data_IF_627133465339
#
_entry.id   IF_627133465339
#
_cell.length_a   1.000
_cell.length_b   1.000
_cell.length_c   1.000
_cell.angle_alpha   90.00
_cell.angle_beta   90.00
_cell.angle_gamma   90.00
#
_symmetry.space_group_name_H-M   'P 1'
#
loop_
_entity.id
_entity.type
_entity.pdbx_description
1 polymer ?
#
# COMPACT_ATOMS: atom_id res chain seq x y z
N UNK A 1 5.02 -7.47 4.65
CA UNK A 1 6.32 -7.31 3.51
C UNK A 1 6.10 -6.34 2.50
N UNK A 2 6.75 -5.47 2.28
CA UNK A 2 6.23 -4.54 0.66
C UNK A 2 7.10 -4.99 -0.49
N UNK A 3 6.67 -4.95 -1.61
CA UNK A 3 7.10 -5.53 -3.14
C UNK A 3 8.27 -4.14 -3.17
N UNK A 4 9.51 -4.41 -3.86
CA UNK A 4 10.21 -3.83 -4.06
C UNK A 4 9.93 -2.91 -5.39
N UNK A 5 10.25 -1.64 -5.45
CA UNK A 5 9.55 -0.93 -6.75
C UNK A 5 10.46 -1.36 -8.20
N UNK A 6 11.45 -1.78 -7.56
CA UNK A 6 12.48 -2.87 -9.22
C UNK A 6 11.96 -3.73 -9.10
N UNK A 7 11.14 -4.56 -8.81
CA UNK A 7 10.74 -6.46 -8.70
C UNK A 7 9.97 -6.58 -10.27
N UNK A 8 9.55 -7.58 -10.79
CA UNK A 8 9.05 -7.57 -12.03
C UNK A 8 7.74 -7.40 -12.01
N UNK A 9 7.53 -6.43 -11.56
CA UNK A 9 5.27 -6.47 -11.23
C UNK A 9 5.31 -4.92 -11.61
N UNK A 10 3.60 -4.83 -12.49
CA UNK A 10 3.07 -3.98 -12.68
C UNK A 10 3.56 -2.40 -12.05
N UNK A 11 4.37 -1.75 -12.39
CA UNK A 11 3.72 -0.19 -12.10
C UNK A 11 3.07 0.53 -10.89
N UNK A 12 1.95 0.12 -11.41
CA UNK A 12 0.53 0.33 -11.01
C UNK A 12 0.30 -0.24 -9.50
N UNK A 13 0.82 -1.71 -9.33
CA UNK A 13 0.90 -2.10 -7.73
C UNK A 13 1.54 -1.39 -7.00
N UNK A 14 3.07 -1.47 -7.39
CA UNK A 14 4.02 -0.30 -6.43
C UNK A 14 3.58 1.42 -6.10
N UNK A 15 2.65 1.91 -7.02
CA UNK A 15 2.11 3.06 -6.75
C UNK A 15 1.06 2.91 -5.80
N UNK A 16 0.20 2.05 -5.45
CA UNK A 16 -0.84 1.77 -4.93
C UNK A 16 -0.76 1.17 -3.59
N UNK A 17 0.29 0.08 -3.53
CA UNK A 17 1.01 -0.17 -2.05
C UNK A 17 0.87 1.21 -0.99
N UNK A 18 1.37 2.39 -0.93
CA UNK A 18 1.74 3.22 0.04
C UNK A 18 0.39 3.75 0.25
N UNK A 19 -0.71 3.65 -0.75
CA UNK A 19 -2.17 3.77 -0.16
C UNK A 19 -2.65 2.69 0.30
N UNK A 20 -2.87 1.59 0.17
CA UNK A 20 -3.69 0.21 0.40
C UNK A 20 -2.99 0.56 1.49
N UNK A 21 -1.45 0.41 2.19
CA UNK A 21 -0.93 0.53 3.56
C UNK A 21 -1.04 1.44 4.93
N UNK A 22 -1.20 2.61 3.89
CA UNK A 22 -1.94 3.79 4.69
C UNK A 22 -3.64 3.43 5.50
N UNK A 23 -3.93 3.13 4.43
CA UNK A 23 -5.31 2.48 4.52
C UNK A 23 -5.90 1.70 5.58
N UNK A 24 -4.84 0.90 5.90
CA UNK A 24 -4.50 -0.47 6.70
C UNK A 24 -4.56 0.12 8.27
N UNK A 25 -3.68 0.62 7.82
CA UNK A 25 -3.23 1.69 9.59
C UNK A 25 -4.57 2.70 9.54
N UNK A 26 -5.33 3.55 8.74
CA UNK A 26 -6.22 4.22 9.25
C UNK A 26 -7.49 2.96 10.12
N UNK A 27 -7.46 1.91 9.34
CA UNK A 27 -8.72 0.56 10.13
C UNK A 27 -8.04 0.66 11.33
N UNK A 28 -6.88 0.39 11.70
CA UNK A 28 -6.12 -0.43 12.93
C UNK A 28 -6.14 1.10 14.25
N UNK A 29 -5.73 1.86 13.54
CA UNK A 29 -5.33 2.93 14.61
C UNK A 29 -6.86 4.15 14.87
N UNK A 30 -7.34 3.89 15.84
CA UNK A 30 -8.29 4.48 16.68
C UNK A 30 -8.24 5.83 16.68
N UNK A 31 -6.76 6.50 16.78
CA UNK A 31 -6.08 8.11 16.89
C UNK A 31 -5.74 8.24 15.86
N UNK A 32 -6.37 9.60 15.43
CA UNK A 32 -5.11 10.58 14.76
C UNK A 32 -3.86 10.78 14.88
N UNK A 33 -3.96 11.15 15.85
CA UNK A 33 -2.36 10.90 17.06
C UNK A 33 -1.26 9.95 16.21
N UNK A 34 -2.02 8.55 16.82
CA UNK A 34 -1.45 7.49 16.71
C UNK A 34 -1.13 7.09 14.89
N UNK A 35 -2.56 7.33 14.32
CA UNK A 35 -2.19 6.94 12.90
C UNK A 35 -0.98 8.01 12.18
N UNK A 36 -0.94 9.57 12.93
CA UNK A 36 0.12 10.04 12.29
C UNK A 36 1.70 9.60 12.32
N UNK A 37 1.76 8.95 13.69
CA UNK A 37 3.06 8.29 13.70
C UNK A 37 3.49 7.15 13.24
N UNK A 38 2.24 6.28 13.04
CA UNK A 38 2.56 5.13 12.17
C UNK A 38 2.42 5.46 10.92
N UNK A 39 1.98 6.48 9.96
CA UNK A 39 2.72 7.01 9.03
C UNK A 39 4.04 7.06 8.87
N UNK A 40 4.39 8.22 9.80
CA UNK A 40 5.61 8.80 10.02
C UNK A 40 6.53 7.54 9.21
N UNK A 41 6.43 6.60 10.50
CA UNK A 41 7.10 4.90 10.53
C UNK A 41 7.00 4.76 9.27
N UNK A 42 5.62 4.56 8.60
CA UNK A 42 5.68 3.87 7.10
C UNK A 42 6.49 4.11 6.00
N UNK A 43 6.09 5.88 6.25
CA UNK A 43 7.12 6.84 5.02
C UNK A 43 8.77 6.24 5.26
N UNK A 44 8.90 6.30 6.21
CA UNK A 44 10.31 5.81 6.53
C UNK A 44 11.10 4.44 6.25
N UNK A 45 9.99 3.59 6.31
CA UNK A 45 9.88 2.34 5.55
C UNK A 45 10.08 2.66 3.89
N UNK A 46 9.36 3.10 3.37
CA UNK A 46 8.95 2.98 2.24
C UNK A 46 10.43 4.11 1.50
N UNK A 47 10.75 4.91 2.29
CA UNK A 47 11.87 5.46 1.29
C UNK A 47 13.34 4.37 1.69
N UNK A 48 13.19 3.59 2.39
CA UNK A 48 14.91 3.14 2.64
C UNK A 48 14.62 2.10 1.56
N UNK A 49 13.14 2.05 1.24
CA UNK A 49 13.06 0.60 -0.15
C UNK A 49 13.11 1.10 -1.60
N UNK A 50 13.09 2.31 -1.66
CA UNK A 50 14.14 3.38 -3.09
C UNK A 50 12.18 3.57 -3.19
N UNK A 51 11.51 4.00 -2.50
CA UNK A 51 9.97 4.87 -2.99
C UNK A 51 10.12 6.11 -3.52
N UNK A 52 9.24 6.22 -4.43
CA UNK A 52 9.25 7.55 -4.70
C UNK A 52 8.85 8.65 -3.34
N UNK A 53 9.21 9.13 -2.47
CA UNK A 53 8.26 10.60 -1.67
C UNK A 53 7.26 10.96 -2.00
N UNK A 54 6.93 11.26 -3.22
CA UNK A 54 5.35 11.98 -3.50
C UNK A 54 4.37 10.96 -4.03
N UNK A 55 4.72 9.71 -4.18
CA UNK A 55 3.95 8.33 -4.43
C UNK A 55 3.31 7.88 -2.83
N UNK A 56 4.70 8.16 -1.96
CA UNK A 56 4.47 7.46 -0.67
C UNK A 56 3.18 8.69 0.60
N UNK A 57 3.81 10.11 -0.32
CA UNK A 57 3.04 11.01 0.32
C UNK A 57 1.71 11.58 -0.06
N UNK A 58 1.92 11.08 -1.33
CA UNK A 58 0.34 11.23 -2.04
C UNK A 58 -0.83 10.29 -1.52
N UNK A 59 -0.58 8.78 -1.36
CA UNK A 59 -0.34 7.55 -0.77
C UNK A 59 -1.41 8.14 0.68
N UNK A 60 -0.11 8.52 1.31
CA UNK A 60 -0.78 8.55 2.69
C UNK A 60 -1.93 9.72 3.12
N UNK A 61 -1.92 11.08 2.18
CA UNK A 61 -2.66 11.98 2.11
C UNK A 61 -3.53 11.30 1.85
N UNK A 62 -4.45 10.55 0.95
CA UNK A 62 -5.08 10.40 0.54
C UNK A 62 -5.83 9.65 1.46
N UNK A 63 -5.23 8.68 2.28
CA UNK A 63 -5.57 7.88 3.16
C UNK A 63 -6.22 8.70 4.40
N UNK A 64 -5.66 10.10 4.63
CA UNK A 64 -5.51 10.48 5.90
C UNK A 64 -6.94 11.49 5.58
N UNK A 65 -7.32 11.68 4.37
CA UNK A 65 -8.95 12.57 3.89
C UNK A 65 -9.93 10.88 4.21
N UNK A 66 -9.95 10.13 4.27
CA UNK A 66 -10.74 8.67 4.50
C UNK A 66 -10.74 8.74 6.35
N UNK A 67 -12.12 8.96 6.84
CA UNK A 67 -12.54 8.67 7.78
C UNK A 67 -12.76 7.03 8.62
N UNK A 68 -12.18 7.48 10.03
CA UNK A 68 -12.00 5.31 10.30
C UNK A 68 -13.33 4.62 10.07
N UNK A 69 -14.87 5.24 10.29
CA UNK A 69 -15.75 4.89 10.12
C UNK A 69 -15.88 4.70 9.13
N UNK A 70 -15.70 5.44 7.80
CA UNK A 70 -15.88 4.67 6.48
C UNK A 70 -14.47 3.79 6.11
N UNK A 71 -13.70 4.12 6.90
CA UNK A 71 -12.37 2.77 6.30
C UNK A 71 -12.70 1.19 6.46
N UNK A 72 -13.42 1.20 7.66
CA UNK A 72 -14.35 0.26 8.85
C UNK A 72 -15.21 -0.93 8.23
N UNK A 73 -16.19 0.31 7.34
CA UNK A 73 -17.41 -0.50 7.12
C UNK A 73 -17.28 -1.10 5.67
N UNK A 74 -18.14 -2.24 6.07
CA UNK A 74 -17.97 -3.26 5.26
C UNK A 74 -18.46 -2.99 3.92
N UNK A 75 -17.52 -3.22 2.63
CA UNK A 75 -18.51 -2.76 1.63
C UNK A 75 -18.57 -4.58 0.56
N UNK A 76 -19.98 -4.30 -0.01
CA UNK A 76 -19.98 -5.91 -0.97
C UNK A 76 -18.78 -5.79 -2.29
N UNK A 77 -18.17 -6.94 -2.05
CA UNK A 77 -16.59 -6.74 -3.15
C UNK A 77 -17.87 -6.97 -4.92
N UNK A 78 -17.96 -5.69 -5.49
CA UNK A 78 -18.35 -6.10 -6.72
C UNK A 78 -17.52 -7.06 -7.40
N UNK A 79 -17.92 -7.90 -8.35
CA UNK A 79 -16.75 -8.68 -8.91
C UNK A 79 -16.55 -8.14 -10.09
N UNK A 80 -15.48 -7.55 -10.56
CA UNK A 80 -14.49 -7.51 -11.53
C UNK A 80 -13.94 -8.64 -11.40
N UNK A 81 -13.72 -9.03 -12.73
CA UNK A 81 -12.62 -9.89 -13.34
C UNK A 81 -11.45 -9.23 -13.10
N UNK A 82 -10.85 -10.13 -12.04
CA UNK A 82 -9.14 -9.27 -11.32
C UNK A 82 -8.44 -10.53 -12.55
N UNK A 83 -8.39 -10.03 -14.17
CA UNK A 83 -6.74 -10.25 -14.97
C UNK A 83 -5.72 -9.81 -13.77
N UNK A 84 -5.34 -10.60 -13.49
CA UNK A 84 -4.15 -10.12 -12.69
C UNK A 84 -3.33 -10.40 -14.19
N UNK A 85 -2.64 -9.44 -14.77
CA UNK A 85 -1.51 -9.38 -16.23
C UNK A 85 -0.13 -9.36 -15.14
N UNK A 86 -0.06 -10.72 -14.97
CA UNK A 86 1.20 -11.03 -14.95
C UNK A 86 1.87 -11.80 -16.06
N UNK A 87 2.26 -10.85 -16.54
CA UNK A 87 3.13 -10.39 -17.72
C UNK A 87 4.53 -9.83 -17.29
N UNK A 88 5.19 -10.68 -16.94
CA UNK A 88 6.42 -10.99 -17.49
C UNK A 88 7.66 -12.39 -16.79
N UNK A 89 7.78 -13.33 -17.20
CA UNK A 89 8.98 -14.38 -16.62
C UNK A 89 10.04 -13.86 -16.22
N UNK A 90 10.46 -14.82 -15.25
CA UNK A 90 11.79 -14.81 -14.45
C UNK A 90 12.20 -14.60 -13.29
N UNK A 91 11.48 -15.24 -12.18
CA UNK A 91 11.78 -15.76 -11.57
C UNK A 91 10.89 -16.65 -10.35
N UNK A 92 11.00 -17.77 -10.72
CA UNK A 92 10.31 -18.76 -10.27
C UNK A 92 11.14 -19.43 -9.28
N UNK A 93 13.00 -19.36 -9.23
CA UNK A 93 13.79 -19.50 -8.74
C UNK A 93 14.30 -19.02 -7.30
N UNK A 94 14.61 -18.82 -6.10
CA UNK A 94 15.13 -17.96 -5.15
C UNK A 94 13.88 -17.09 -4.56
N UNK A 95 12.75 -17.77 -4.49
CA UNK A 95 11.09 -17.41 -3.17
C UNK A 95 10.85 -18.23 -2.77
N UNK A 96 11.65 -19.50 -2.52
CA UNK A 96 11.51 -20.27 -1.27
C UNK A 96 12.13 -21.11 -0.05
N UNK A 97 13.26 -19.73 0.55
CA UNK A 97 13.91 -20.32 1.88
C UNK A 97 14.16 -19.19 3.03
#
# INVERSE_FOLDING_TARGET
MYLHPRSCHPKHFTRNIPYSQALRLRRICSEDESFKRRCDQLANHFAKRGYNPRVVGDGIRKARGVARIDAIRYTKRVNFDRVMDMFCCACLIVWWQ
#
